data_IF_158122805508
#
_entry.id   IF_158122805508
#
_cell.length_a   1.000
_cell.length_b   1.000
_cell.length_c   1.000
_cell.angle_alpha   90.00
_cell.angle_beta   90.00
_cell.angle_gamma   90.00
#
_symmetry.space_group_name_H-M   'P 1'
#
loop_
_entity.id
_entity.type
_entity.pdbx_description
1 polymer ?
#
# COMPACT_ATOMS: atom_id res chain seq x y z
N UNK A 1 -61.74 -5.08 -28.04
CA UNK A 1 -61.35 -5.29 -26.63
C UNK A 1 -59.87 -5.38 -26.41
N UNK A 2 -58.97 -3.97 -26.63
CA UNK A 2 -57.78 -3.88 -26.38
C UNK A 2 -56.98 -4.06 -24.99
N UNK A 3 -55.90 -4.92 -24.47
CA UNK A 3 -55.65 -5.17 -23.43
C UNK A 3 -54.79 -3.79 -22.75
N UNK A 4 -54.28 -3.09 -22.08
CA UNK A 4 -53.48 -2.13 -21.49
C UNK A 4 -52.39 -2.69 -21.40
N UNK A 5 -50.94 -2.32 -22.48
CA UNK A 5 -50.19 -2.12 -22.23
C UNK A 5 -49.59 -1.75 -21.09
N UNK A 6 -49.27 -2.83 -19.90
CA UNK A 6 -48.40 -2.15 -19.14
C UNK A 6 -46.80 -1.72 -19.31
N UNK A 7 -46.46 -0.54 -19.23
CA UNK A 7 -45.57 0.14 -18.88
C UNK A 7 -44.75 -0.49 -18.25
N UNK A 8 -43.38 -1.49 -18.92
CA UNK A 8 -42.65 -1.62 -17.51
C UNK A 8 -41.65 -0.31 -17.20
N UNK A 9 -42.28 0.30 -15.87
CA UNK A 9 -41.51 1.10 -15.36
C UNK A 9 -40.01 0.58 -15.54
N UNK A 10 -39.33 1.23 -16.23
CA UNK A 10 -37.72 1.26 -16.65
C UNK A 10 -37.17 1.96 -15.11
N UNK A 11 -36.88 1.20 -14.06
CA UNK A 11 -36.09 1.38 -12.45
C UNK A 11 -34.88 2.76 -13.79
N UNK A 12 -35.28 3.86 -13.27
CA UNK A 12 -34.06 4.54 -13.71
C UNK A 12 -32.79 4.39 -12.63
N UNK A 13 -31.92 3.83 -13.32
CA UNK A 13 -30.16 3.42 -12.20
C UNK A 13 -30.67 5.11 -11.73
N UNK A 14 -31.02 5.23 -10.01
CA UNK A 14 -30.28 6.22 -9.52
C UNK A 14 -28.99 7.05 -10.31
N UNK A 15 -28.29 8.17 -10.38
CA UNK A 15 -27.28 8.94 -10.12
C UNK A 15 -26.50 9.04 -9.03
N UNK A 16 -25.50 7.36 -8.76
CA UNK A 16 -25.22 7.22 -7.66
C UNK A 16 -23.84 8.45 -7.97
N UNK A 17 -23.83 9.48 -6.78
CA UNK A 17 -22.68 10.14 -6.60
C UNK A 17 -21.31 9.23 -6.99
N UNK A 18 -20.66 9.40 -7.74
CA UNK A 18 -18.95 8.85 -8.14
C UNK A 18 -18.28 8.73 -6.28
N UNK A 19 -18.74 7.91 -5.83
CA UNK A 19 -18.10 7.27 -4.38
C UNK A 19 -16.59 7.40 -4.88
N UNK A 20 -15.62 8.48 -4.42
CA UNK A 20 -13.40 7.99 -4.37
C UNK A 20 -13.63 6.61 -3.64
N UNK A 21 -14.05 5.60 -4.30
CA UNK A 21 -14.16 3.88 -4.64
C UNK A 21 -12.62 3.97 -4.09
N UNK A 22 -12.03 3.84 -3.15
CA UNK A 22 -10.85 3.29 -3.10
C UNK A 22 -10.43 1.75 -3.67
N UNK A 23 -9.61 1.59 -4.92
CA UNK A 23 -9.37 0.61 -5.52
C UNK A 23 -7.95 0.26 -5.45
N UNK A 24 -7.96 -1.07 -5.36
CA UNK A 24 -6.61 -1.88 -5.02
C UNK A 24 -5.05 -0.90 -5.71
N UNK A 25 -5.32 -0.58 -6.97
CA UNK A 25 -4.52 0.23 -7.41
C UNK A 25 -4.07 1.26 -6.96
N UNK A 26 -4.92 2.00 -6.33
CA UNK A 26 -4.85 3.68 -5.36
C UNK A 26 -4.64 2.93 -3.82
N UNK A 27 -4.51 1.82 -3.21
CA UNK A 27 -3.86 1.65 -2.16
C UNK A 27 -2.45 0.68 -2.43
N UNK A 28 -2.36 0.00 -3.62
CA UNK A 28 -0.97 -0.10 -3.91
C UNK A 28 0.27 0.95 -3.98
N UNK A 29 -0.28 2.27 -4.99
CA UNK A 29 0.28 3.49 -5.58
C UNK A 29 0.72 4.16 -4.22
N UNK A 30 -0.21 4.01 -3.22
CA UNK A 30 0.08 4.75 -1.71
C UNK A 30 0.92 3.85 -0.98
N UNK A 31 0.82 3.14 -0.59
CA UNK A 31 1.60 1.69 -0.30
C UNK A 31 3.44 2.21 -1.05
N UNK A 32 3.43 2.29 -1.71
CA UNK A 32 4.46 2.72 -2.88
C UNK A 32 5.30 3.85 -2.10
N UNK A 33 4.72 4.91 -2.22
CA UNK A 33 4.94 6.29 -2.13
C UNK A 33 5.26 6.43 -0.43
N UNK A 34 4.26 5.65 0.44
CA UNK A 34 4.74 5.75 1.96
C UNK A 34 6.18 4.90 1.58
N UNK A 35 6.70 4.35 1.38
CA UNK A 35 7.63 3.07 1.25
C UNK A 35 9.02 4.41 0.61
N UNK A 36 8.63 4.79 -0.79
CA UNK A 36 9.57 5.38 -0.97
C UNK A 36 9.66 6.96 -0.11
N UNK A 37 8.98 7.62 0.81
CA UNK A 37 8.82 8.38 1.56
C UNK A 37 9.97 7.90 3.22
N UNK A 38 9.41 6.82 3.55
CA UNK A 38 10.33 6.43 4.63
C UNK A 38 11.78 5.51 4.18
N UNK A 39 11.76 5.23 3.18
CA UNK A 39 13.75 5.31 2.21
C UNK A 39 14.45 6.38 2.10
N UNK A 40 14.28 7.36 2.42
CA UNK A 40 14.20 8.79 2.00
C UNK A 40 14.35 9.33 2.71
N UNK A 41 13.33 9.30 4.09
CA UNK A 41 13.83 9.93 5.37
C UNK A 41 14.75 8.93 5.99
N UNK A 42 14.79 7.85 6.00
CA UNK A 42 15.98 7.15 6.67
C UNK A 42 17.55 7.82 6.08
N UNK A 43 17.36 7.49 4.79
CA UNK A 43 18.88 8.11 3.99
C UNK A 43 19.15 9.59 4.41
N UNK A 44 17.86 10.60 4.59
CA UNK A 44 18.37 12.02 5.15
C UNK A 44 18.83 11.51 6.51
N UNK A 45 18.74 10.96 7.66
CA UNK A 45 18.89 10.57 8.49
C UNK A 45 20.33 10.04 9.19
N UNK A 46 20.76 9.40 7.71
CA UNK A 46 22.00 8.57 7.92
C UNK A 46 23.00 9.61 7.86
N UNK A 47 22.72 10.68 6.61
CA UNK A 47 23.20 11.72 5.78
C UNK A 47 23.67 13.08 7.19
N UNK A 48 22.87 13.10 7.99
CA UNK A 48 22.48 14.32 9.01
C UNK A 48 23.51 13.36 10.26
N UNK A 49 23.94 12.45 10.59
CA UNK A 49 24.62 11.51 11.31
C UNK A 49 25.87 11.26 10.95
N UNK A 50 26.19 11.72 9.63
CA UNK A 50 27.55 11.47 8.93
C UNK A 50 27.99 12.80 8.74
N UNK A 51 27.09 13.68 8.96
CA UNK A 51 27.69 15.17 8.55
C UNK A 51 28.15 15.88 10.01
N UNK A 52 27.22 16.03 10.78
CA UNK A 52 27.21 16.28 12.52
C UNK A 52 27.58 15.29 13.52
N UNK A 53 28.90 15.65 13.83
CA UNK A 53 29.69 14.76 14.77
C UNK A 53 29.32 14.35 16.16
N UNK A 54 28.32 15.82 16.41
CA UNK A 54 27.44 16.05 17.72
C UNK A 54 26.60 15.31 17.72
N UNK A 55 25.84 14.61 16.98
CA UNK A 55 24.89 13.72 16.43
C UNK A 55 25.04 12.21 17.07
N UNK A 56 24.72 12.23 18.08
CA UNK A 56 25.12 10.49 18.98
C UNK A 56 24.49 9.23 17.93
N UNK A 57 25.19 8.46 17.28
CA UNK A 57 24.46 7.31 15.90
C UNK A 57 23.67 6.36 17.29
N UNK A 58 23.54 6.84 18.42
CA UNK A 58 22.20 6.18 18.77
C UNK A 58 20.61 6.40 19.15
N UNK A 59 20.90 8.11 18.52
CA UNK A 59 19.94 9.09 18.34
C UNK A 59 19.58 8.52 16.80
N UNK A 60 20.76 8.55 15.84
CA UNK A 60 20.10 8.11 14.68
C UNK A 60 19.38 6.29 14.23
N UNK A 61 19.52 5.83 15.08
CA UNK A 61 19.30 4.24 15.54
C UNK A 61 17.60 4.29 15.88
N UNK A 62 17.17 5.58 16.47
CA UNK A 62 16.28 5.36 17.31
C UNK A 62 15.18 6.26 16.46
N UNK A 63 15.59 7.24 15.53
CA UNK A 63 14.81 7.68 14.85
C UNK A 63 14.22 6.78 13.11
N UNK A 64 15.35 6.05 12.87
CA UNK A 64 15.78 4.83 11.91
C UNK A 64 14.15 3.78 12.62
N UNK A 65 14.57 3.75 13.80
CA UNK A 65 13.28 2.65 14.01
C UNK A 65 11.91 2.90 14.06
N UNK A 66 11.65 4.19 14.32
CA UNK A 66 10.41 5.34 14.37
C UNK A 66 10.09 5.17 13.11
N UNK A 67 11.16 5.62 12.11
CA UNK A 67 10.73 5.60 10.91
C UNK A 67 10.29 4.65 9.81
N UNK A 68 10.69 3.22 10.79
CA UNK A 68 10.54 2.18 9.57
C UNK A 68 9.22 1.82 10.54
N UNK A 69 9.22 1.50 11.75
CA UNK A 69 7.98 1.26 12.27
C UNK A 69 6.92 1.94 11.79
N UNK A 70 6.64 3.00 11.81
CA UNK A 70 5.23 3.82 10.92
C UNK A 70 5.61 4.23 9.54
N UNK A 71 6.22 3.90 9.30
CA UNK A 71 6.47 3.53 7.51
C UNK A 71 5.99 2.36 7.00
N UNK A 72 6.97 1.09 7.84
CA UNK A 72 6.26 -0.46 7.60
C UNK A 72 5.14 -0.52 7.95
N UNK A 73 4.31 0.11 9.07
CA UNK A 73 2.71 -0.49 9.67
C UNK A 73 2.30 0.64 8.46
N UNK A 74 2.06 1.59 8.00
CA UNK A 74 1.41 2.08 6.88
C UNK A 74 1.32 1.92 5.62
N UNK A 75 2.11 1.13 5.71
CA UNK A 75 2.57 0.34 3.95
C UNK A 75 1.69 -0.92 3.69
N UNK A 76 2.02 -1.82 4.93
CA UNK A 76 1.37 -2.72 5.79
C UNK A 76 -0.47 -2.59 5.78
N UNK A 77 -0.69 -1.67 6.40
CA UNK A 77 -2.45 -1.12 6.59
C UNK A 77 -2.88 -1.00 5.28
N UNK A 78 -1.97 -0.26 4.06
CA UNK A 78 -2.36 -0.23 3.01
C UNK A 78 -2.82 -0.98 2.02
N UNK A 79 -1.72 -1.84 1.96
CA UNK A 79 -1.56 -2.78 1.39
C UNK A 79 -2.80 -4.03 1.30
N UNK A 80 -2.79 -4.76 2.62
CA UNK A 80 -3.70 -5.24 3.60
C UNK A 80 -4.94 -4.94 3.05
N UNK A 81 -5.80 -3.25 3.12
CA UNK A 81 -6.68 -2.74 2.61
C UNK A 81 -7.09 -2.90 1.25
N UNK A 82 -6.23 -2.76 0.05
CA UNK A 82 -5.94 -2.71 -1.24
C UNK A 82 -6.48 -4.30 -1.45
N UNK A 83 -5.63 -5.34 -1.02
CA UNK A 83 -6.14 -7.09 -0.78
C UNK A 83 -7.39 -6.91 -0.48
N UNK A 84 -7.98 -6.63 0.49
CA UNK A 84 -9.63 -7.09 0.77
C UNK A 84 -10.54 -6.57 -0.44
N UNK A 85 -9.99 -5.36 -0.45
CA UNK A 85 -10.88 -4.37 -1.65
C UNK A 85 -10.49 -5.20 -3.23
N UNK A 86 -9.60 -5.93 -3.45
CA UNK A 86 -9.31 -6.80 -4.49
C UNK A 86 -9.75 -8.35 -4.54
N UNK A 87 -9.67 -8.74 -3.79
CA UNK A 87 -10.36 -10.13 -2.91
C UNK A 87 -12.03 -9.79 -3.53
N UNK A 88 -12.72 -9.00 -2.78
CA UNK A 88 -14.07 -8.35 -3.12
C UNK A 88 -14.36 -8.50 -4.14
N UNK A 89 -13.61 -7.45 -5.31
CA UNK A 89 -13.89 -7.04 -6.47
C UNK A 89 -14.16 -8.28 -7.22
N UNK A 90 -13.05 -9.24 -7.18
CA UNK A 90 -12.32 -10.42 -7.77
C UNK A 90 -13.24 -11.76 -7.66
N UNK A 91 -14.14 -11.59 -6.13
CA UNK A 91 -15.73 -12.30 -5.93
C UNK A 91 -16.67 -12.17 -6.45
N UNK A 92 -16.94 -11.27 -7.49
CA UNK A 92 -17.98 -10.61 -8.41
C UNK A 92 -18.31 -11.37 -9.17
N UNK A 93 -19.50 -11.83 -9.78
CA UNK A 93 -19.11 -12.69 -10.97
C UNK A 93 -19.58 -12.09 -11.84
N UNK A 94 -19.89 -10.35 -11.97
CA UNK A 94 -20.61 -9.79 -13.29
C UNK A 94 -19.25 -8.95 -13.52
N UNK A 95 -17.62 -9.27 -13.22
CA UNK A 95 -17.19 -7.87 -13.61
C UNK A 95 -16.32 -7.70 -14.90
N UNK A 96 -16.50 -6.76 -15.27
CA UNK A 96 -15.76 -6.96 -16.89
C UNK A 96 -14.35 -7.25 -16.68
N UNK A 97 -13.38 -8.00 -17.90
CA UNK A 97 -12.31 -8.41 -18.15
C UNK A 97 -11.54 -7.26 -17.36
N UNK A 98 -12.07 -6.17 -18.03
CA UNK A 98 -11.02 -4.94 -17.45
C UNK A 98 -10.84 -4.37 -16.45
N UNK A 99 -11.53 -5.00 -15.68
CA UNK A 99 -11.54 -4.31 -14.21
C UNK A 99 -10.82 -5.31 -13.41
N UNK A 100 -10.93 -6.55 -13.73
CA UNK A 100 -10.58 -7.81 -12.90
C UNK A 100 -8.63 -8.06 -13.58
N UNK A 101 -8.28 -7.58 -14.74
CA UNK A 101 -6.92 -7.22 -14.84
C UNK A 101 -6.10 -5.94 -13.86
N UNK A 102 -7.47 -4.60 -14.27
CA UNK A 102 -6.98 -3.74 -12.92
C UNK A 102 -6.96 -3.81 -11.38
N UNK A 103 -7.52 -5.02 -11.03
CA UNK A 103 -7.68 -5.14 -9.54
C UNK A 103 -6.50 -6.23 -9.39
N UNK A 104 -6.04 -6.85 -10.59
CA UNK A 104 -5.11 -7.86 -10.74
C UNK A 104 -3.82 -7.15 -10.15
N UNK A 105 -3.83 -6.34 -11.35
CA UNK A 105 -2.55 -5.44 -11.06
C UNK A 105 -2.42 -4.26 -9.92
N UNK A 106 -3.37 -4.11 -9.19
CA UNK A 106 -3.45 -4.04 -7.95
C UNK A 106 -3.27 -4.57 -6.58
N UNK A 107 -3.46 -6.21 -6.78
CA UNK A 107 -2.96 -7.09 -6.32
C UNK A 107 -1.30 -7.28 -5.92
N UNK A 108 -0.98 -7.07 -7.41
CA UNK A 108 0.66 -7.09 -7.54
C UNK A 108 1.24 -5.74 -7.11
N UNK A 109 0.60 -4.72 -7.00
CA UNK A 109 0.89 -3.45 -6.58
C UNK A 109 0.90 -3.16 -4.46
N UNK A 110 0.40 -3.77 -4.68
CA UNK A 110 -0.09 -4.43 -2.64
C UNK A 110 1.30 -5.08 -2.48
N UNK A 111 1.48 -6.07 -3.28
CA UNK A 111 2.13 -7.16 -2.40
C UNK A 111 3.95 -6.91 -2.72
N UNK A 112 3.80 -6.02 -3.23
CA UNK A 112 5.15 -5.81 -3.93
C UNK A 112 6.45 -5.14 -2.75
N UNK A 113 5.72 -3.99 -2.03
CA UNK A 113 6.88 -3.45 -1.19
C UNK A 113 6.83 -4.32 -0.05
N UNK A 114 6.01 -4.88 0.20
CA UNK A 114 6.03 -6.11 1.25
C UNK A 114 7.14 -7.19 1.24
N UNK A 115 7.26 -7.26 -0.70
CA UNK A 115 8.26 -8.64 -0.96
C UNK A 115 9.55 -7.99 -1.11
N UNK A 116 9.94 -6.72 -1.57
CA UNK A 116 10.74 -5.84 -1.19
C UNK A 116 11.41 -5.56 -0.23
N UNK A 117 10.15 -5.51 1.02
CA UNK A 117 11.65 -5.32 2.25
C UNK A 117 11.69 -6.55 2.67
N UNK A 118 10.91 -7.92 2.72
CA UNK A 118 11.16 -8.72 3.16
C UNK A 118 12.51 -9.78 2.26
N UNK A 119 12.41 -9.55 1.03
CA UNK A 119 13.48 -9.85 -0.51
C UNK A 119 14.74 -9.37 0.36
N UNK A 120 14.77 -7.52 1.00
CA UNK A 120 16.06 -6.83 1.54
C UNK A 120 16.42 -7.53 2.76
N UNK A 121 15.65 -7.66 3.79
CA UNK A 121 16.16 -8.20 4.98
C UNK A 121 16.74 -9.48 4.68
N UNK A 122 16.19 -10.52 3.41
CA UNK A 122 17.08 -12.01 3.64
C UNK A 122 18.40 -11.36 2.79
N UNK A 123 18.27 -10.60 1.75
CA UNK A 123 19.40 -10.59 1.07
C UNK A 123 20.62 -9.82 2.24
N UNK A 124 20.72 -9.05 2.77
CA UNK A 124 21.12 -8.13 3.28
C UNK A 124 21.61 -8.81 4.81
N UNK A 125 20.76 -9.68 5.49
CA UNK A 125 21.19 -10.41 6.06
C UNK A 125 20.99 -10.04 7.83
N UNK A 126 20.96 -10.83 8.82
CA UNK A 126 21.25 -10.14 10.41
C UNK A 126 21.98 -9.49 10.31
N UNK A 127 23.19 -9.03 9.70
CA UNK A 127 23.99 -7.89 10.13
C UNK A 127 23.93 -6.46 9.45
N UNK A 128 22.93 -6.56 8.52
CA UNK A 128 22.40 -5.30 8.39
C UNK A 128 21.32 -4.57 9.12
N UNK A 129 20.24 -5.44 9.75
CA UNK A 129 19.41 -5.80 10.37
C UNK A 129 20.27 -4.98 12.01
N UNK A 130 21.09 -5.59 12.27
CA UNK A 130 21.64 -5.47 13.34
C UNK A 130 22.56 -3.99 13.38
N UNK A 131 22.96 -3.44 12.20
CA UNK A 131 23.74 -2.13 11.94
C UNK A 131 22.14 -1.28 11.90
N UNK A 132 21.01 -1.16 11.05
CA UNK A 132 19.86 -0.71 11.24
C UNK A 132 18.89 -0.66 12.59
N UNK A 133 19.51 -1.58 13.09
CA UNK A 133 18.44 -1.51 14.38
C UNK A 133 19.02 -1.69 15.67
N UNK A 134 20.03 -1.97 15.60
CA UNK A 134 21.49 -2.29 16.83
C UNK A 134 21.14 -3.45 17.74
N UNK A 135 20.07 -4.34 17.01
CA UNK A 135 19.97 -5.90 17.32
C UNK A 135 21.61 -6.73 18.31
N UNK A 136 21.81 -6.35 18.74
CA UNK A 136 22.52 -7.80 19.62
C UNK A 136 22.32 -8.78 20.31
#
# INVERSE_FOLDING_TARGET
>A
MEAPDRERGGVQPYPGTPRKRWTPLRCGAGAWIVTAISIAAVIIVEIVVLLHPDFHQVDGIVYNRVIAMIGGGLTTCLSLTGLVIARAELGESDVSSEQRSASLCGVVLCLSPVLVIVGAYSVLGAGVAEWLFGWK
#
